data_IF_685664916055
#
_entry.id   IF_685664916055
#
_cell.length_a   1.000
_cell.length_b   1.000
_cell.length_c   1.000
_cell.angle_alpha   90.00
_cell.angle_beta   90.00
_cell.angle_gamma   90.00
#
_symmetry.space_group_name_H-M   'P 1'
#
loop_
_entity.id
_entity.type
_entity.pdbx_description
1 polymer ?
#
# COMPACT_ATOMS: atom_id res chain seq x y z
N UNK A 1 -0.01 -15.20 5.72
CA UNK A 1 -0.50 -13.42 5.95
C UNK A 1 -0.45 -13.25 7.10
N UNK A 2 -0.12 -12.27 7.70
CA UNK A 2 0.08 -11.94 8.97
C UNK A 2 -1.08 -10.77 9.12
N UNK A 3 -2.10 -10.86 9.67
CA UNK A 3 -3.00 -9.92 10.28
C UNK A 3 -2.89 -8.83 10.73
N UNK A 4 -2.75 -7.39 10.02
CA UNK A 4 -2.60 -6.35 10.26
C UNK A 4 -3.94 -5.32 10.90
N UNK A 5 -3.75 -5.37 11.81
CA UNK A 5 -5.44 -4.53 12.41
C UNK A 5 -5.21 -3.05 12.15
N UNK A 6 -4.33 -2.39 12.23
CA UNK A 6 -4.49 -1.03 11.62
C UNK A 6 -3.04 -0.60 10.85
N UNK A 7 -3.19 -0.35 9.36
CA UNK A 7 -2.67 -0.64 8.18
C UNK A 7 -1.97 1.04 8.59
N UNK A 8 -2.16 2.11 8.58
CA UNK A 8 -2.26 3.51 9.02
C UNK A 8 -0.73 3.50 9.74
N UNK A 9 -0.88 3.06 11.31
CA UNK A 9 0.66 3.23 11.52
C UNK A 9 1.13 2.18 11.10
N UNK A 10 1.07 1.21 10.67
CA UNK A 10 2.30 0.39 9.77
C UNK A 10 2.73 1.46 9.38
N UNK A 11 2.13 2.04 7.77
CA UNK A 11 2.74 2.87 7.24
C UNK A 11 3.17 3.74 7.93
N UNK A 12 2.98 4.71 8.59
CA UNK A 12 3.36 5.91 9.57
C UNK A 12 4.64 5.58 10.18
N UNK A 13 5.18 4.06 10.88
CA UNK A 13 6.40 3.51 11.19
C UNK A 13 6.87 3.57 9.85
N UNK A 14 6.76 2.76 8.91
CA UNK A 14 7.41 2.86 7.74
C UNK A 14 7.82 4.13 7.21
N UNK A 15 7.48 5.46 7.22
CA UNK A 15 7.77 6.68 6.95
C UNK A 15 8.58 7.16 8.20
N UNK A 16 8.51 7.50 9.10
CA UNK A 16 9.48 7.55 10.70
C UNK A 16 10.63 6.86 10.18
N UNK A 17 11.26 6.06 9.22
CA UNK A 17 12.61 5.72 9.01
C UNK A 17 13.61 5.62 7.88
N UNK A 18 12.07 6.33 7.17
CA UNK A 18 12.34 7.05 5.25
C UNK A 18 12.95 8.33 5.68
N UNK A 19 14.49 8.24 4.71
CA UNK A 19 14.69 9.43 4.26
C UNK A 19 13.90 10.87 3.83
N UNK A 20 14.04 11.80 4.23
CA UNK A 20 13.18 13.01 3.55
C UNK A 20 13.21 13.48 2.43
N UNK A 21 14.11 12.86 1.88
CA UNK A 21 14.08 13.26 0.30
C UNK A 21 14.45 12.58 -0.66
N UNK A 22 15.47 11.28 -0.44
CA UNK A 22 15.97 10.19 -1.02
C UNK A 22 15.22 8.67 -0.82
N UNK A 23 13.96 8.53 -0.58
CA UNK A 23 13.31 7.38 -0.36
C UNK A 23 12.62 6.98 -1.42
N UNK A 24 12.85 5.50 -1.97
CA UNK A 24 11.89 4.70 -2.71
C UNK A 24 10.81 4.30 -1.86
N UNK A 25 9.92 3.80 -2.31
CA UNK A 25 8.80 2.92 -1.57
C UNK A 25 8.09 2.12 -2.40
N UNK A 26 7.75 1.05 -2.53
CA UNK A 26 7.21 0.33 -3.28
C UNK A 26 6.10 -0.79 -2.06
N UNK A 27 4.95 -0.51 -2.69
CA UNK A 27 3.65 -1.12 -2.51
C UNK A 27 2.85 -2.02 -2.79
N UNK A 28 2.72 -3.08 -2.72
CA UNK A 28 2.17 -4.57 -3.04
C UNK A 28 1.21 -4.98 -2.28
N UNK A 29 0.29 -5.31 -3.38
CA UNK A 29 -0.93 -5.97 -2.54
C UNK A 29 -1.64 -5.18 -1.76
N UNK A 30 -2.33 -3.83 -1.53
CA UNK A 30 -2.25 -2.96 -0.47
C UNK A 30 -3.66 -2.91 0.39
N UNK A 31 -3.91 -4.13 0.19
CA UNK A 31 -5.92 -4.51 0.77
C UNK A 31 -5.70 -5.39 2.05
N UNK A 32 -6.31 -4.77 3.15
CA UNK A 32 -7.31 -4.83 4.11
C UNK A 32 -8.77 -5.18 3.76
N UNK A 33 -9.47 -6.40 3.70
CA UNK A 33 -10.79 -6.55 3.72
C UNK A 33 -11.29 -7.77 4.83
N UNK A 34 -10.50 -8.24 5.63
CA UNK A 34 -11.17 -8.69 6.10
C UNK A 34 -11.86 -8.17 7.82
N UNK A 35 -13.46 -7.78 7.76
CA UNK A 35 -13.83 -7.60 8.91
C UNK A 35 -13.48 -8.63 10.03
N UNK A 36 -12.70 -9.43 10.09
CA UNK A 36 -12.89 -10.10 11.82
C UNK A 36 -11.08 -9.77 12.13
N UNK A 37 -10.38 -9.10 11.44
CA UNK A 37 -9.10 -8.07 11.53
C UNK A 37 -9.56 -6.64 11.92
N UNK A 38 -9.94 -6.14 11.46
CA UNK A 38 -10.28 -4.38 11.19
C UNK A 38 -11.29 -4.24 10.58
N UNK A 39 -12.23 -3.18 11.46
CA UNK A 39 -13.33 -2.18 10.88
C UNK A 39 -12.79 -1.61 9.61
N UNK A 40 -14.18 -2.20 8.43
CA UNK A 40 -14.04 -1.28 7.49
C UNK A 40 -13.88 0.04 7.36
N UNK A 41 -13.60 1.18 8.54
CA UNK A 41 -13.32 2.35 8.47
C UNK A 41 -11.30 2.79 8.69
N UNK A 42 -10.66 1.42 8.57
CA UNK A 42 -9.41 1.35 9.38
C UNK A 42 -8.90 0.81 7.58
N UNK A 43 -9.36 0.23 6.54
CA UNK A 43 -9.28 -0.22 5.43
C UNK A 43 -8.17 0.67 4.58
N UNK A 44 -6.91 0.19 3.62
CA UNK A 44 -6.53 1.22 3.15
C UNK A 44 -7.33 1.08 1.73
N UNK A 45 -7.67 0.13 1.33
CA UNK A 45 -8.75 -0.07 0.23
C UNK A 45 -9.57 0.38 -0.40
N UNK A 46 -10.56 1.06 1.02
CA UNK A 46 -11.51 2.53 1.42
C UNK A 46 -12.14 1.80 2.16
N UNK A 47 -13.13 3.61 2.54
CA UNK A 47 -14.08 3.33 3.45
C UNK A 47 -15.69 3.07 2.59
N UNK A 48 -17.09 2.40 3.09
CA UNK A 48 -17.96 2.66 2.79
C UNK A 48 -18.56 4.15 2.50
N UNK A 49 -18.17 4.96 3.66
CA UNK A 49 -18.20 6.46 3.45
C UNK A 49 -17.02 7.45 3.36
N UNK A 50 -17.09 8.64 2.79
CA UNK A 50 -15.37 9.30 3.10
C UNK A 50 -14.54 9.97 2.29
N UNK A 51 -13.60 10.47 2.59
CA UNK A 51 -12.53 10.74 1.39
C UNK A 51 -11.94 9.94 0.62
N UNK A 52 -11.97 8.35 1.72
CA UNK A 52 -11.31 7.41 0.73
C UNK A 52 -12.16 6.52 0.44
N UNK A 53 -13.34 6.79 0.16
CA UNK A 53 -14.50 5.54 -0.81
C UNK A 53 -14.09 4.93 -2.20
N UNK A 54 -13.60 3.75 -2.34
CA UNK A 54 -13.46 3.52 -3.62
C UNK A 54 -12.63 2.34 -3.90
N UNK A 55 -11.93 2.26 -4.94
CA UNK A 55 -10.96 1.73 -5.23
C UNK A 55 -9.65 2.01 -4.23
N UNK A 56 -8.87 0.79 -3.80
CA UNK A 56 -8.00 0.80 -2.77
C UNK A 56 -6.31 1.42 -3.78
N UNK A 57 -6.06 0.85 -4.93
CA UNK A 57 -4.82 1.34 -5.34
C UNK A 57 -5.06 3.08 -5.36
N UNK A 58 -6.36 3.73 -6.31
CA UNK A 58 -6.65 5.20 -5.88
C UNK A 58 -6.81 6.00 -4.56
N UNK A 59 -6.90 5.15 -3.48
CA UNK A 59 -6.40 6.25 -2.41
C UNK A 59 -4.86 5.25 -1.68
N UNK A 60 -4.50 4.48 -1.80
CA UNK A 60 -2.89 4.59 -1.93
C UNK A 60 -2.18 5.52 -2.26
N UNK A 61 -2.69 5.41 -3.97
CA UNK A 61 -1.64 6.29 -4.78
C UNK A 61 -1.88 8.26 -3.78
N UNK A 62 -3.70 8.49 -3.81
CA UNK A 62 -3.51 9.47 -2.75
C UNK A 62 -3.02 9.97 -1.61
N UNK A 63 -2.75 9.18 -0.86
CA UNK A 63 -2.00 9.10 0.68
C UNK A 63 -0.46 9.17 0.46
N UNK A 64 -0.34 8.45 -0.53
CA UNK A 64 1.18 8.78 -0.82
C UNK A 64 1.49 10.23 -1.46
N UNK A 65 0.93 10.36 -2.45
CA UNK A 65 0.73 12.21 -2.87
C UNK A 65 0.57 13.11 -1.76
N UNK A 66 0.11 12.89 -0.57
CA UNK A 66 -0.40 13.78 0.02
C UNK A 66 1.17 14.18 0.99
N UNK A 67 1.01 15.59 0.86
CA UNK A 67 2.43 15.96 1.08
C UNK A 67 2.05 16.38 2.86
N UNK A 68 0.73 15.89 3.64
CA UNK A 68 0.21 15.95 5.08
C UNK A 68 -0.50 14.67 5.53
N UNK A 69 -0.24 14.61 6.50
CA UNK A 69 -0.73 12.52 7.02
C UNK A 69 0.67 12.17 7.14
N UNK A 70 0.29 10.49 6.66
CA UNK A 70 1.06 9.35 7.15
C UNK A 70 2.14 9.52 6.34
N UNK A 71 1.92 9.52 4.99
CA UNK A 71 3.20 9.52 4.11
C UNK A 71 3.96 11.34 4.22
N UNK A 72 4.09 12.36 5.01
CA UNK A 72 4.55 13.61 4.73
C UNK A 72 6.30 13.37 5.31
N UNK A 73 6.79 13.96 4.13
CA UNK A 73 6.44 14.56 3.17
C UNK A 73 6.43 13.58 1.89
N UNK A 74 5.05 14.16 1.27
CA UNK A 74 4.73 13.33 0.33
C UNK A 74 5.25 12.75 -0.81
N UNK A 75 5.15 11.90 -1.63
CA UNK A 75 5.98 11.13 -2.48
C UNK A 75 5.39 11.47 -4.09
N UNK A 76 6.63 11.43 -5.14
CA UNK A 76 5.91 11.13 -6.27
C UNK A 76 6.03 9.89 -7.03
N UNK A 77 4.73 9.64 -7.74
CA UNK A 77 4.60 8.28 -8.12
C UNK A 77 5.49 7.97 -9.31
N UNK A 78 6.22 6.97 -9.31
CA UNK A 78 6.58 6.88 -10.59
C UNK A 78 6.07 5.79 -11.38
N UNK A 79 5.79 4.36 -11.01
CA UNK A 79 5.04 3.41 -11.51
C UNK A 79 3.70 2.36 -10.89
N UNK A 80 2.85 2.90 -11.36
CA UNK A 80 1.96 1.41 -10.96
C UNK A 80 1.48 0.57 -12.28
N UNK A 81 0.99 -0.87 -11.53
CA UNK A 81 1.17 -1.38 -12.45
C UNK A 81 0.93 -3.23 -11.87
N UNK A 82 0.75 -4.22 -12.36
CA UNK A 82 0.42 -5.48 -12.21
C UNK A 82 1.81 -5.98 -12.65
N UNK A 83 1.89 -7.68 -11.63
CA UNK A 83 3.03 -8.60 -11.94
C UNK A 83 2.21 -9.80 -11.79
N UNK A 84 2.51 -10.50 -12.91
CA UNK A 84 2.15 -11.75 -12.80
C UNK A 84 3.07 -13.07 -12.42
N UNK A 85 2.86 -13.30 -10.67
CA UNK A 85 3.98 -14.28 -10.38
C UNK A 85 3.64 -15.92 -10.22
N UNK A 86 4.23 -16.63 -10.57
CA UNK A 86 4.18 -18.08 -10.64
C UNK A 86 4.74 -18.41 -9.55
N UNK A 87 4.31 -19.14 -8.30
CA UNK A 87 5.16 -19.30 -7.11
C UNK A 87 4.58 -20.85 -7.10
N UNK A 88 6.22 -21.66 -7.09
CA UNK A 88 6.63 -23.06 -6.83
C UNK A 88 6.12 -23.68 -4.98
N UNK A 89 5.02 -24.11 -4.78
CA UNK A 89 5.10 -24.94 -3.35
C UNK A 89 5.56 -26.42 -3.33
N UNK A 90 5.26 -26.90 -4.50
CA UNK A 90 6.10 -28.47 -4.30
C UNK A 90 6.51 -28.73 -5.88
N UNK A 91 6.66 -29.91 -5.66
CA UNK A 91 7.60 -30.32 -7.14
C UNK A 91 5.63 -30.59 -7.96
N UNK A 92 4.76 -30.56 -7.93
CA UNK A 92 3.43 -30.59 -8.71
C UNK A 92 2.06 -29.61 -8.21
N UNK A 93 2.48 -29.03 -7.16
CA UNK A 93 2.10 -27.57 -6.86
C UNK A 93 2.18 -26.43 -7.43
N UNK A 94 1.48 -25.70 -8.38
CA UNK A 94 2.15 -23.96 -8.63
C UNK A 94 0.98 -22.68 -8.46
N UNK A 95 1.33 -22.25 -7.47
CA UNK A 95 0.41 -20.65 -7.22
C UNK A 95 0.49 -19.54 -8.12
N UNK A 96 -0.72 -19.35 -8.95
CA UNK A 96 -0.71 -17.93 -10.07
C UNK A 96 -1.08 -16.85 -9.17
N UNK A 97 -0.57 -16.03 -9.06
CA UNK A 97 -0.89 -14.50 -8.38
C UNK A 97 -0.30 -13.58 -9.49
N UNK A 98 -1.56 -12.72 -9.46
CA UNK A 98 -1.73 -11.21 -9.81
C UNK A 98 -1.48 -10.33 -9.01
N UNK A 99 -0.40 -9.55 -8.51
CA UNK A 99 -0.14 -8.63 -7.71
C UNK A 99 -0.16 -7.42 -8.30
N UNK A 100 -0.98 -6.05 -7.29
CA UNK A 100 -0.78 -4.99 -7.84
C UNK A 100 0.26 -4.20 -7.40
N UNK A 101 0.87 -3.11 -7.60
CA UNK A 101 2.16 -2.45 -7.38
C UNK A 101 2.17 -1.09 -7.50
N UNK A 102 2.82 -0.10 -6.55
CA UNK A 102 3.49 1.47 -7.02
C UNK A 102 4.59 1.48 -6.10
N UNK A 103 4.61 2.36 -7.25
CA UNK A 103 6.41 2.21 -6.92
C UNK A 103 6.31 3.94 -6.61
N UNK A 104 6.87 4.67 -5.72
CA UNK A 104 6.97 6.17 -5.10
C UNK A 104 8.35 6.41 -4.87
N UNK A 105 8.62 7.67 -5.34
CA UNK A 105 10.21 8.17 -5.07
C UNK A 105 9.84 9.91 -4.35
N UNK A 106 10.64 10.15 -3.28
CA UNK A 106 11.01 11.35 -2.67
C UNK A 106 11.66 12.24 -3.32
N UNK A 107 11.44 13.75 -3.84
CA UNK A 107 12.02 14.37 -4.49
C UNK A 107 13.76 14.44 -3.67
N UNK A 108 14.40 14.42 -4.46
CA UNK A 108 16.05 14.67 -4.22
C UNK A 108 15.89 16.25 -4.15
N UNK A 109 16.40 16.68 -3.61
CA UNK A 109 16.61 18.66 -2.95
C UNK A 109 17.77 18.61 -3.92
#
# INVERSE_FOLDING_TARGET
>A
LEKVPDPAVHLAEANRIMDKENADFLFSDPFTWDEAVNSPDLWLGGRNEGPFRGYGMDNVTRLLRDGTGVFAPGFNIISTGEVEWKIRKTRHLREHITSQFIIARRKSS
#
